data_IF_600319320443
#
_entry.id   IF_600319320443
#
_cell.length_a   1.000
_cell.length_b   1.000
_cell.length_c   1.000
_cell.angle_alpha   90.00
_cell.angle_beta   90.00
_cell.angle_gamma   90.00
#
_symmetry.space_group_name_H-M   'P 1'
#
loop_
_entity.id
_entity.type
_entity.pdbx_description
1 polymer ?
#
# COMPACT_ATOMS: atom_id res chain seq x y z
N UNK A 1 22.66 -5.95 15.20
CA UNK A 1 21.53 -4.75 15.00
C UNK A 1 21.39 -5.29 13.31
N UNK A 2 20.50 -5.37 12.76
CA UNK A 2 20.03 -5.07 10.98
C UNK A 2 20.18 -3.67 11.01
N UNK A 3 20.85 -3.75 9.57
CA UNK A 3 21.13 -1.96 9.04
C UNK A 3 20.22 -1.99 8.19
N UNK A 4 19.20 -2.00 8.45
CA UNK A 4 18.62 -1.12 7.26
C UNK A 4 18.27 0.37 7.05
N UNK A 5 18.62 0.74 5.55
CA UNK A 5 18.44 2.35 5.81
C UNK A 5 17.51 2.25 4.35
N UNK A 6 16.81 4.25 4.20
CA UNK A 6 15.55 4.11 3.15
C UNK A 6 16.72 5.16 2.28
N UNK A 7 16.97 3.63 0.78
CA UNK A 7 17.39 4.09 -0.60
C UNK A 7 16.27 3.86 -1.07
N UNK A 8 16.08 4.86 -2.53
CA UNK A 8 15.84 4.18 -3.97
C UNK A 8 16.87 4.18 -4.62
N UNK A 9 16.63 3.42 -5.28
CA UNK A 9 17.34 3.17 -6.82
C UNK A 9 16.28 2.91 -7.86
N UNK A 10 16.47 3.83 -9.10
CA UNK A 10 16.12 3.48 -10.43
C UNK A 10 17.00 2.83 -11.56
N UNK A 11 16.01 1.49 -11.75
CA UNK A 11 16.78 0.62 -12.33
C UNK A 11 15.74 0.58 -14.06
N UNK A 12 16.87 1.19 -14.93
CA UNK A 12 16.16 1.18 -16.41
C UNK A 12 16.17 -0.13 -17.12
N UNK A 13 15.13 -0.42 -17.66
CA UNK A 13 14.87 -2.07 -18.27
C UNK A 13 15.96 -2.47 -19.07
N UNK A 14 16.75 -1.62 -19.72
CA UNK A 14 18.17 -1.79 -20.67
C UNK A 14 19.36 -2.33 -19.42
N UNK A 15 19.28 -2.15 -18.07
CA UNK A 15 19.98 -2.58 -17.42
C UNK A 15 19.48 -4.11 -16.45
N UNK A 16 18.30 -3.97 -16.38
CA UNK A 16 17.77 -5.15 -15.93
C UNK A 16 17.88 -5.94 -16.84
N UNK A 17 17.94 -6.17 -18.07
CA UNK A 17 17.32 -6.96 -19.01
C UNK A 17 18.97 -7.57 -19.34
N UNK A 18 20.30 -7.43 -18.75
CA UNK A 18 21.84 -7.92 -18.74
C UNK A 18 22.00 -8.23 -17.27
N UNK A 19 21.51 -7.80 -16.15
CA UNK A 19 21.53 -8.43 -14.86
C UNK A 19 20.59 -8.39 -14.27
N UNK A 20 19.36 -9.57 -14.68
CA UNK A 20 17.91 -9.79 -14.43
C UNK A 20 18.22 -10.67 -12.92
N UNK A 21 17.14 -9.98 -12.19
CA UNK A 21 15.85 -10.81 -10.80
C UNK A 21 15.26 -11.07 -10.15
N UNK A 22 15.20 -11.78 -9.72
CA UNK A 22 13.34 -12.14 -9.96
C UNK A 22 12.99 -11.88 -8.26
N UNK A 23 11.51 -11.48 -8.42
CA UNK A 23 10.65 -11.36 -6.75
C UNK A 23 11.12 -12.81 -5.65
N UNK A 24 11.80 -12.67 -4.72
CA UNK A 24 12.04 -13.79 -3.94
C UNK A 24 10.71 -14.25 -3.01
N UNK A 25 9.57 -12.87 -3.15
CA UNK A 25 7.89 -13.62 -2.41
C UNK A 25 7.45 -13.34 -2.98
N UNK A 26 6.28 -13.47 -2.98
CA UNK A 26 4.71 -13.74 -3.62
C UNK A 26 3.71 -12.79 -2.93
N UNK A 27 3.07 -12.01 -3.33
CA UNK A 27 2.44 -11.09 -2.94
C UNK A 27 1.13 -11.88 -1.81
N UNK A 28 1.23 -13.15 -2.20
CA UNK A 28 0.10 -13.95 -1.51
C UNK A 28 0.55 -14.47 -0.52
N UNK A 29 1.57 -14.47 -0.13
CA UNK A 29 2.44 -15.10 0.98
C UNK A 29 2.22 -13.77 1.99
N UNK A 30 2.27 -12.47 2.15
CA UNK A 30 1.69 -11.77 2.89
C UNK A 30 1.08 -11.91 4.10
N UNK A 31 1.81 -11.96 5.39
CA UNK A 31 1.37 -12.67 6.61
C UNK A 31 0.39 -11.26 7.15
N UNK A 32 -0.80 -10.98 8.27
CA UNK A 32 -0.68 -10.02 8.62
C UNK A 32 -0.44 -9.67 10.20
N UNK A 33 0.31 -8.93 10.23
CA UNK A 33 1.07 -8.46 11.77
C UNK A 33 0.32 -7.69 12.57
N UNK A 34 0.32 -7.20 13.74
CA UNK A 34 0.13 -6.72 14.87
C UNK A 34 0.94 -5.50 15.10
N UNK A 35 1.10 -4.20 15.06
CA UNK A 35 2.10 -3.28 15.56
C UNK A 35 2.01 -3.57 17.18
N UNK A 36 3.53 -3.70 17.80
CA UNK A 36 3.09 -3.30 19.86
C UNK A 36 3.73 -2.47 19.78
N UNK A 37 4.62 -1.99 19.51
CA UNK A 37 5.46 -0.55 19.62
C UNK A 37 6.13 -0.26 17.99
N UNK A 38 6.78 1.26 18.16
CA UNK A 38 7.02 1.72 16.90
C UNK A 38 8.13 3.26 17.80
N UNK A 39 8.97 2.88 17.08
CA UNK A 39 9.81 4.01 17.81
C UNK A 39 10.42 4.78 16.10
N UNK A 40 10.45 5.81 16.12
CA UNK A 40 10.69 6.63 14.90
C UNK A 40 12.48 7.13 14.67
N UNK A 41 13.26 6.58 13.69
CA UNK A 41 14.32 7.10 13.56
C UNK A 41 14.42 7.85 12.67
N UNK A 42 14.91 9.45 13.43
CA UNK A 42 14.72 10.43 13.07
C UNK A 42 16.32 10.82 12.27
N UNK A 43 16.14 11.55 11.08
CA UNK A 43 16.74 11.96 9.91
C UNK A 43 18.36 11.98 10.48
N UNK A 44 18.60 12.73 11.78
CA UNK A 44 19.67 13.05 12.93
C UNK A 44 20.51 11.52 13.33
N UNK A 45 19.91 10.90 13.09
CA UNK A 45 20.28 9.11 14.09
C UNK A 45 20.89 8.63 12.59
N UNK A 46 20.67 8.60 11.61
CA UNK A 46 20.28 8.01 10.37
C UNK A 46 22.18 7.85 10.04
N UNK A 47 22.77 6.69 9.90
CA UNK A 47 24.17 6.75 9.89
C UNK A 47 23.83 6.93 8.31
N UNK A 48 24.72 7.21 7.80
CA UNK A 48 25.16 8.51 6.22
C UNK A 48 26.68 7.89 6.12
N UNK A 49 26.51 7.29 4.67
CA UNK A 49 27.87 6.42 4.21
C UNK A 49 28.73 6.96 2.55
N UNK A 50 29.69 7.05 2.55
CA UNK A 50 29.90 7.16 1.43
C UNK A 50 29.74 6.45 0.22
N UNK A 51 28.86 6.73 -1.10
CA UNK A 51 28.04 6.04 -1.96
C UNK A 51 26.66 5.06 -1.72
N UNK A 52 26.41 5.95 -0.60
CA UNK A 52 24.86 5.96 0.25
C UNK A 52 24.04 6.29 -1.04
N UNK A 53 22.93 5.48 -1.70
CA UNK A 53 22.37 6.26 -2.91
C UNK A 53 21.55 7.28 -2.38
N UNK A 54 20.50 7.81 -3.52
CA UNK A 54 19.16 9.01 -3.27
C UNK A 54 18.52 8.16 -1.83
N UNK A 55 18.13 9.28 -1.11
CA UNK A 55 17.24 8.99 0.00
C UNK A 55 15.94 9.05 -0.49
N UNK A 56 14.96 8.53 0.34
CA UNK A 56 13.86 8.63 0.14
C UNK A 56 12.73 10.05 0.67
N UNK A 57 12.29 10.74 0.16
CA UNK A 57 11.43 12.10 0.83
C UNK A 57 9.63 11.57 1.61
N UNK A 58 9.65 10.03 0.59
CA UNK A 58 7.93 9.94 1.00
C UNK A 58 8.16 8.97 2.33
N UNK A 59 8.65 8.39 2.59
CA UNK A 59 9.33 7.32 3.55
C UNK A 59 9.89 7.39 5.41
N UNK A 60 9.47 7.21 6.06
CA UNK A 60 10.37 7.42 7.39
C UNK A 60 10.84 6.18 8.18
N UNK A 61 12.34 6.11 8.10
CA UNK A 61 12.37 5.01 9.11
C UNK A 61 11.82 4.76 10.03
N UNK A 62 11.57 3.26 10.58
CA UNK A 62 11.33 3.10 12.28
C UNK A 62 11.78 2.16 12.83
N UNK A 63 11.84 1.50 14.03
CA UNK A 63 12.04 0.19 14.18
C UNK A 63 10.46 0.08 14.98
N UNK A 64 10.45 -0.99 14.83
CA UNK A 64 8.72 -1.59 14.79
C UNK A 64 8.71 -2.85 15.66
N UNK A 65 8.27 -3.20 16.60
CA UNK A 65 7.95 -4.19 17.44
C UNK A 65 6.81 -4.89 16.81
N UNK A 66 6.36 -6.32 16.38
CA UNK A 66 5.47 -6.90 15.43
C UNK A 66 5.07 -8.12 15.96
N UNK A 67 3.76 -8.43 16.13
CA UNK A 67 3.38 -10.13 16.51
C UNK A 67 2.68 -10.46 15.46
N UNK A 68 2.94 -11.66 14.79
CA UNK A 68 1.65 -12.36 13.83
C UNK A 68 0.69 -12.09 14.52
N UNK A 69 -0.42 -11.55 13.57
CA UNK A 69 -2.24 -11.37 14.01
C UNK A 69 -2.58 -12.98 14.59
N UNK A 70 -2.18 -14.02 14.15
CA UNK A 70 -2.79 -15.26 14.50
C UNK A 70 -1.99 -15.32 16.00
N UNK A 71 -1.00 -15.52 16.60
CA UNK A 71 0.03 -15.99 17.40
C UNK A 71 -0.31 -14.55 18.61
N UNK A 72 -1.64 -13.38 18.63
CA UNK A 72 -1.74 -12.52 19.11
C UNK A 72 -2.39 -13.12 20.48
N UNK A 73 -1.84 -12.52 21.67
CA UNK A 73 -2.35 -13.48 22.58
C UNK A 73 -2.07 -14.66 23.22
N UNK A 74 -1.54 -15.63 22.29
CA UNK A 74 -0.93 -16.67 22.45
C UNK A 74 0.54 -16.97 22.79
N UNK A 75 1.32 -15.82 22.87
CA UNK A 75 2.68 -15.72 22.67
C UNK A 75 3.07 -14.12 23.00
N UNK A 76 3.99 -13.81 23.80
CA UNK A 76 4.68 -12.80 24.46
C UNK A 76 5.88 -12.03 23.73
N UNK A 77 6.10 -13.06 22.75
CA UNK A 77 7.26 -12.15 22.14
C UNK A 77 7.28 -11.90 20.49
N UNK A 78 7.85 -10.60 20.57
CA UNK A 78 7.50 -9.74 19.79
C UNK A 78 8.94 -9.83 18.57
N UNK A 79 8.43 -9.87 17.57
CA UNK A 79 9.79 -9.28 16.30
C UNK A 79 10.10 -8.05 16.28
N UNK A 80 11.29 -7.81 16.26
CA UNK A 80 12.24 -6.81 16.13
C UNK A 80 12.53 -6.52 14.02
N UNK A 81 11.69 -5.33 13.91
CA UNK A 81 12.09 -5.13 12.44
C UNK A 81 12.17 -3.44 12.34
N UNK A 82 13.06 -3.21 10.90
CA UNK A 82 13.01 -1.92 10.61
C UNK A 82 11.99 -1.67 9.59
N UNK A 83 11.32 -1.00 9.78
CA UNK A 83 10.44 -0.50 8.60
C UNK A 83 10.50 1.05 7.71
N UNK A 84 9.88 1.15 6.67
CA UNK A 84 9.91 2.16 6.05
C UNK A 84 8.81 3.01 5.65
N UNK A 85 7.54 2.19 6.98
CA UNK A 85 6.06 2.79 6.72
C UNK A 85 5.86 3.43 8.65
N UNK A 86 7.07 3.98 9.16
CA UNK A 86 7.22 4.90 10.32
C UNK A 86 6.50 5.99 10.18
N UNK A 87 6.10 6.56 8.82
CA UNK A 87 4.93 7.53 8.89
C UNK A 87 3.36 7.36 8.92
N UNK A 88 3.10 6.32 8.63
CA UNK A 88 1.80 5.55 8.91
C UNK A 88 1.37 4.65 9.75
N UNK A 89 2.79 3.63 10.33
CA UNK A 89 2.05 2.79 11.45
C UNK A 89 2.21 3.47 12.44
N UNK A 90 1.04 2.76 13.12
CA UNK A 90 0.75 3.35 14.61
C UNK A 90 0.78 2.05 15.68
N UNK A 91 0.90 2.22 17.28
CA UNK A 91 0.77 0.87 17.87
C UNK A 91 -0.57 0.79 17.74
N UNK A 92 -1.02 -0.57 17.60
CA UNK A 92 -2.28 -1.66 17.68
C UNK A 92 -2.57 -1.38 15.60
N UNK A 93 -1.92 -0.91 15.12
CA UNK A 93 -2.25 -1.06 13.65
C UNK A 93 -1.91 -2.59 13.36
N UNK A 94 -2.54 -2.82 12.12
CA UNK A 94 -2.16 -4.24 11.43
C UNK A 94 -1.37 -3.55 10.54
N UNK A 95 -0.19 -4.62 10.23
CA UNK A 95 0.76 -4.34 8.56
C UNK A 95 0.44 -6.07 7.95
N UNK A 96 0.78 -6.06 6.68
CA UNK A 96 1.25 -7.01 5.40
C UNK A 96 2.70 -7.16 5.96
N UNK A 97 2.88 -7.90 6.00
CA UNK A 97 4.29 -8.83 5.63
C UNK A 97 5.06 -9.77 4.89
N UNK A 98 6.32 -10.17 4.83
CA UNK A 98 6.55 -11.56 4.40
C UNK A 98 7.41 -11.53 5.95
N UNK A 99 7.63 -13.32 6.12
CA UNK A 99 8.43 -13.89 7.11
C UNK A 99 9.56 -14.73 6.88
N UNK A 100 10.50 -13.47 6.56
CA UNK A 100 11.75 -14.19 5.82
C UNK A 100 12.25 -15.42 6.66
N UNK A 101 12.36 -15.55 8.03
CA UNK A 101 12.82 -16.27 8.76
C UNK A 101 12.34 -17.51 8.76
N UNK A 102 11.25 -17.41 8.16
CA UNK A 102 9.92 -18.59 8.43
C UNK A 102 10.13 -19.43 6.92
N UNK A 103 10.87 -18.58 5.96
CA UNK A 103 10.12 -18.81 4.31
C UNK A 103 11.62 -19.58 3.83
N UNK A 104 11.01 -20.68 3.28
CA UNK A 104 11.94 -21.33 2.57
C UNK A 104 12.38 -20.44 1.05
N UNK A 105 13.32 -19.83 0.67
CA UNK A 105 13.57 -18.67 -0.37
C UNK A 105 15.00 -19.49 -1.09
N UNK A 106 14.60 -20.02 -2.21
CA UNK A 106 15.26 -20.31 -3.19
C UNK A 106 16.09 -19.46 -4.37
N UNK A 107 16.65 -18.64 -3.56
CA UNK A 107 17.34 -17.64 -4.71
C UNK A 107 18.93 -17.77 -4.63
N UNK A 108 19.85 -17.69 -5.54
CA UNK A 108 20.86 -17.60 -5.44
C UNK A 108 22.03 -16.26 -5.16
N UNK A 109 21.07 -15.27 -5.07
CA UNK A 109 21.77 -14.00 -4.24
C UNK A 109 21.40 -14.01 -2.93
N UNK A 110 20.18 -14.43 -2.27
CA UNK A 110 19.60 -14.57 -1.18
C UNK A 110 20.69 -15.59 -0.08
N UNK A 111 21.18 -16.91 -0.70
CA UNK A 111 21.83 -17.45 -0.01
C UNK A 111 23.46 -16.92 0.20
N UNK A 112 23.75 -15.56 -0.54
CA UNK A 112 24.96 -15.28 -0.53
C UNK A 112 25.18 -13.99 0.57
N UNK A 113 24.13 -13.60 0.76
CA UNK A 113 24.17 -12.76 2.34
C UNK A 113 24.12 -13.36 3.12
N UNK A 114 24.38 -12.60 4.51
CA UNK A 114 25.41 -12.72 5.94
C UNK A 114 23.52 -13.12 6.60
N UNK A 115 23.43 -13.91 6.93
CA UNK A 115 21.87 -14.30 7.83
C UNK A 115 22.25 -13.26 9.11
N UNK A 116 23.33 -12.64 9.45
CA UNK A 116 23.01 -11.70 10.56
C UNK A 116 22.04 -10.31 10.45
N UNK A 117 22.41 -9.82 8.54
CA UNK A 117 21.85 -9.11 8.49
C UNK A 117 20.58 -8.90 7.57
N UNK A 118 19.76 -10.24 7.47
CA UNK A 118 18.42 -10.69 7.17
C UNK A 118 17.27 -10.07 7.89
N UNK A 119 16.09 -9.46 7.66
CA UNK A 119 15.68 -9.13 9.01
C UNK A 119 14.36 -10.79 9.14
N UNK A 120 13.99 -10.82 9.90
CA UNK A 120 12.86 -11.68 9.86
C UNK A 120 11.85 -11.65 9.45
N UNK A 121 11.27 -10.49 9.57
CA UNK A 121 10.35 -9.74 9.11
C UNK A 121 10.35 -8.74 8.04
N UNK A 122 9.59 -8.61 7.10
CA UNK A 122 9.84 -7.75 6.40
C UNK A 122 8.36 -6.85 5.86
N UNK A 123 8.24 -5.79 6.63
CA UNK A 123 6.24 -4.94 6.35
C UNK A 123 6.76 -3.90 5.67
N UNK A 124 5.25 -4.37 4.53
CA UNK A 124 5.88 -4.21 3.11
C UNK A 124 4.26 -2.81 2.65
N UNK A 125 2.51 -3.09 3.79
CA UNK A 125 2.00 -1.59 3.56
C UNK A 125 1.20 -2.01 4.97
N UNK A 126 0.63 -1.18 5.03
CA UNK A 126 -0.30 -0.93 6.34
C UNK A 126 -1.62 -1.79 5.99
N UNK A 127 -2.54 -2.79 7.11
CA UNK A 127 -3.84 -3.11 6.50
C UNK A 127 -4.97 -2.57 7.29
N UNK A 128 -5.44 -1.76 6.65
CA UNK A 128 -6.73 -0.89 6.82
C UNK A 128 -7.81 -1.48 7.66
N UNK A 129 -7.77 -2.83 7.59
CA UNK A 129 -9.05 -3.74 8.25
C UNK A 129 -9.98 -4.47 6.98
N UNK A 130 -11.35 -3.99 7.07
CA UNK A 130 -12.55 -4.14 5.92
C UNK A 130 -12.64 -3.42 5.05
N UNK A 131 -12.16 -4.62 3.76
CA UNK A 131 -11.72 -3.84 2.56
C UNK A 131 -13.32 -3.56 1.90
N UNK A 132 -14.46 -4.46 2.49
CA UNK A 132 -15.92 -4.36 2.14
C UNK A 132 -16.40 -2.87 2.85
N UNK A 133 -16.32 -3.05 4.03
CA UNK A 133 -16.25 -1.50 5.03
C UNK A 133 -15.54 -0.62 3.49
N UNK A 134 -14.41 -0.09 3.31
CA UNK A 134 -14.23 0.99 2.67
C UNK A 134 -14.59 1.11 1.46
N UNK A 135 -15.27 0.14 0.40
CA UNK A 135 -15.82 -0.02 -0.92
C UNK A 135 -16.96 0.12 -0.71
N UNK A 136 -18.00 0.54 0.20
CA UNK A 136 -19.53 0.60 0.64
C UNK A 136 -19.33 2.21 0.81
N UNK A 137 -18.02 2.82 1.23
CA UNK A 137 -18.32 4.54 1.42
C UNK A 137 -17.12 4.75 0.01
N UNK A 138 -16.64 4.08 -0.53
CA UNK A 138 -16.70 4.98 -2.10
C UNK A 138 -17.33 5.39 -3.19
N UNK A 139 -17.19 7.16 -2.88
CA UNK A 139 -18.25 7.55 -3.33
C UNK A 139 -18.40 8.10 -5.07
N UNK A 140 -16.79 7.44 -5.61
CA UNK A 140 -16.41 8.19 -7.07
C UNK A 140 -16.34 6.66 -7.52
N UNK A 141 -15.94 6.85 -8.93
CA UNK A 141 -15.93 6.11 -10.14
C UNK A 141 -15.24 6.33 -11.54
N UNK A 142 -14.63 5.19 -12.45
CA UNK A 142 -13.66 5.33 -13.14
C UNK A 142 -14.90 4.76 -14.46
N UNK A 143 -14.37 5.83 -15.44
CA UNK A 143 -15.26 5.67 -16.67
C UNK A 143 -14.40 4.75 -17.59
N UNK A 144 -14.85 3.42 -18.21
CA UNK A 144 -14.45 2.92 -19.21
C UNK A 144 -15.11 3.33 -20.61
N UNK A 145 -14.01 2.95 -21.51
CA UNK A 145 -14.54 3.25 -23.27
C UNK A 145 -15.65 2.20 -23.43
N UNK A 146 -16.26 2.30 -24.26
CA UNK A 146 -17.35 1.48 -24.59
C UNK A 146 -16.88 0.48 -24.72
N UNK A 147 -17.53 -0.84 -23.84
CA UNK A 147 -16.49 -2.74 -23.64
C UNK A 147 -17.03 -3.46 -24.53
N UNK A 148 -16.59 -3.79 -25.40
CA UNK A 148 -17.12 -4.98 -25.94
C UNK A 148 -16.77 -6.24 -24.92
N UNK A 149 -17.90 -7.15 -24.51
CA UNK A 149 -18.13 -8.06 -23.66
C UNK A 149 -16.94 -8.94 -23.01
N UNK A 150 -16.03 -8.21 -22.03
CA UNK A 150 -15.09 -9.23 -21.80
C UNK A 150 -15.50 -10.02 -20.30
N UNK A 151 -15.02 -11.25 -19.93
CA UNK A 151 -15.59 -12.02 -18.55
C UNK A 151 -15.19 -11.16 -17.50
N UNK A 152 -16.32 -10.77 -17.04
CA UNK A 152 -16.55 -9.53 -15.71
C UNK A 152 -16.25 -10.38 -14.48
N UNK A 153 -16.18 -11.92 -13.74
CA UNK A 153 -16.20 -12.45 -13.34
C UNK A 153 -14.73 -12.91 -12.05
N UNK A 154 -13.81 -12.63 -13.33
CA UNK A 154 -12.22 -12.70 -12.43
C UNK A 154 -11.79 -10.95 -12.66
N UNK A 155 -12.24 -10.48 -14.04
CA UNK A 155 -11.75 -9.00 -13.51
C UNK A 155 -12.12 -7.88 -12.39
N UNK A 156 -13.26 -8.61 -11.77
CA UNK A 156 -13.87 -7.76 -10.67
C UNK A 156 -13.26 -7.48 -9.49
N UNK A 157 -12.31 -8.51 -8.60
CA UNK A 157 -11.66 -8.84 -7.65
C UNK A 157 -10.46 -7.88 -8.29
N UNK A 158 -10.01 -8.05 -9.50
CA UNK A 158 -8.17 -7.36 -9.71
C UNK A 158 -8.60 -5.76 -10.35
N UNK A 159 -10.14 -5.70 -10.48
CA UNK A 159 -10.56 -4.18 -11.09
C UNK A 159 -10.35 -3.47 -9.37
N UNK A 160 -11.29 -4.65 -8.33
CA UNK A 160 -11.58 -3.70 -6.67
C UNK A 160 -10.00 -3.64 -6.07
N UNK A 161 -9.21 -4.39 -6.33
CA UNK A 161 -7.87 -3.65 -6.07
C UNK A 161 -7.14 -3.21 -6.64
N UNK A 162 -7.21 -2.58 -7.88
CA UNK A 162 -6.94 -1.55 -8.58
C UNK A 162 -7.54 -0.16 -7.95
N UNK A 163 -8.56 -0.53 -7.69
CA UNK A 163 -9.41 1.28 -7.30
C UNK A 163 -9.40 1.06 -5.55
N UNK A 164 -8.58 0.11 -4.70
CA UNK A 164 -8.27 0.36 -3.90
C UNK A 164 -6.74 0.88 -3.24
N UNK A 165 -6.02 0.44 -4.52
CA UNK A 165 -4.39 1.19 -4.89
C UNK A 165 -4.68 2.43 -4.94
N UNK A 166 -5.57 3.20 -5.42
CA UNK A 166 -5.75 4.18 -6.12
C UNK A 166 -5.97 4.89 -5.10
N UNK A 167 -6.86 4.50 -4.19
CA UNK A 167 -7.34 5.14 -2.74
C UNK A 167 -6.20 5.25 -2.23
N UNK A 168 -5.13 4.38 -1.82
CA UNK A 168 -4.03 4.29 -0.89
C UNK A 168 -3.08 4.91 -1.00
N UNK A 169 -2.61 5.36 -2.81
CA UNK A 169 -1.67 6.00 -2.88
C UNK A 169 -1.50 7.12 -4.30
N UNK A 170 -1.16 8.68 -3.76
CA UNK A 170 -1.38 9.52 -4.62
C UNK A 170 -0.65 9.40 -6.11
N UNK A 171 0.42 8.71 -6.13
CA UNK A 171 1.42 8.38 -7.14
C UNK A 171 0.29 7.90 -8.10
N UNK A 172 -0.25 6.91 -7.62
CA UNK A 172 -1.04 6.20 -8.45
C UNK A 172 -1.89 6.77 -9.18
N UNK A 173 -2.66 7.23 -8.52
CA UNK A 173 -4.20 8.35 -8.95
C UNK A 173 -3.65 9.11 -10.05
N UNK A 174 -2.08 9.82 -9.95
CA UNK A 174 -1.84 11.12 -10.71
C UNK A 174 -2.48 11.13 -12.07
N UNK A 175 -2.80 10.22 -12.76
CA UNK A 175 -2.88 9.53 -14.51
C UNK A 175 -4.44 9.35 -14.73
N UNK A 176 -4.90 9.29 -13.55
CA UNK A 176 -6.30 8.66 -13.85
C UNK A 176 -7.40 9.67 -13.20
N UNK A 177 -8.57 10.02 -14.40
CA UNK A 177 -9.35 10.77 -13.94
C UNK A 177 -10.70 9.78 -13.29
N UNK A 178 -10.95 10.23 -11.88
CA UNK A 178 -11.54 10.20 -10.80
C UNK A 178 -12.90 11.13 -11.09
N UNK A 179 -13.92 9.63 -11.37
CA UNK A 179 -15.30 10.92 -11.36
C UNK A 179 -16.44 10.83 -10.42
N UNK A 180 -16.81 11.77 -9.65
CA UNK A 180 -17.91 11.62 -8.65
C UNK A 180 -19.12 10.89 -8.85
N UNK A 181 -19.64 9.95 -8.21
CA UNK A 181 -20.50 9.15 -8.04
C UNK A 181 -21.92 9.40 -7.21
N UNK A 182 -22.96 10.35 -7.97
CA UNK A 182 -23.66 10.84 -7.90
C UNK A 182 -24.95 9.82 -7.37
N UNK A 183 -24.91 8.65 -8.03
CA UNK A 183 -25.89 7.69 -6.80
C UNK A 183 -25.51 7.10 -5.50
N UNK A 184 -24.35 7.47 -5.36
CA UNK A 184 -24.02 7.50 -3.89
C UNK A 184 -23.84 8.64 -2.82
N UNK A 185 -24.41 9.39 -3.68
CA UNK A 185 -24.70 11.22 -2.71
C UNK A 185 -26.40 10.76 -2.04
N UNK A 186 -27.03 9.77 -2.38
CA UNK A 186 -27.98 9.62 -1.89
C UNK A 186 -28.26 8.39 -0.99
N UNK A 187 -27.08 7.80 -0.56
CA UNK A 187 -26.83 6.81 0.54
C UNK A 187 -26.52 7.73 1.38
N UNK A 188 -27.46 7.79 3.01
CA UNK A 188 -27.03 8.29 3.67
C UNK A 188 -26.14 7.09 4.72
N UNK A 189 -25.16 7.48 4.08
CA UNK A 189 -23.77 6.34 4.74
C UNK A 189 -23.54 7.08 6.23
N UNK A 190 -23.62 6.20 6.86
CA UNK A 190 -23.49 6.64 8.51
C UNK A 190 -21.77 6.93 8.39
N UNK A 191 -21.74 8.53 9.43
CA UNK A 191 -20.44 8.75 9.08
C UNK A 191 -19.61 8.37 10.74
N UNK A 192 -20.32 7.96 11.54
CA UNK A 192 -19.73 7.32 12.69
C UNK A 192 -19.55 6.08 12.35
N UNK A 193 -19.97 5.31 11.55
CA UNK A 193 -19.52 3.79 10.72
C UNK A 193 -18.02 4.34 9.63
N UNK A 194 -17.46 4.99 9.72
CA UNK A 194 -16.56 5.43 8.46
C UNK A 194 -15.21 4.89 8.87
N UNK A 195 -14.84 4.61 10.74
CA UNK A 195 -13.90 3.76 11.09
C UNK A 195 -12.39 4.89 11.15
N UNK A 196 -11.27 4.36 11.07
CA UNK A 196 -10.05 4.90 11.57
C UNK A 196 -9.84 6.31 10.56
N UNK A 197 -9.82 7.36 10.85
CA UNK A 197 -9.16 8.17 9.72
C UNK A 197 -8.47 8.98 9.42
N UNK A 198 -7.15 7.68 9.52
CA UNK A 198 -5.98 7.64 8.91
C UNK A 198 -6.44 6.49 7.75
N UNK A 199 -7.09 6.12 7.52
CA UNK A 199 -7.93 5.46 6.14
C UNK A 199 -7.69 6.43 5.07
N UNK A 200 -6.71 6.26 4.01
CA UNK A 200 -6.73 7.32 3.29
C UNK A 200 -7.86 6.75 1.57
N UNK A 201 -8.64 8.17 1.41
CA UNK A 201 -9.73 8.52 0.45
C UNK A 201 -8.81 9.61 -0.48
N UNK A 202 -9.66 9.31 -1.72
CA UNK A 202 -9.74 10.33 -2.61
C UNK A 202 -10.49 11.32 -2.19
N UNK A 203 -10.55 12.86 -2.07
CA UNK A 203 -10.67 13.82 -1.83
C UNK A 203 -11.58 14.73 -2.60
N UNK A 204 -12.59 15.68 -2.24
CA UNK A 204 -13.46 15.86 -3.21
C UNK A 204 -13.40 16.71 -4.55
N UNK A 205 -11.94 17.59 -4.23
CA UNK A 205 -11.18 18.24 -5.09
C UNK A 205 -10.60 17.63 -5.85
N UNK A 206 -10.38 16.44 -5.68
CA UNK A 206 -9.59 15.67 -7.06
C UNK A 206 -11.00 14.73 -7.77
N UNK A 207 -12.27 14.87 -7.05
CA UNK A 207 -13.19 14.49 -8.04
C UNK A 207 -13.37 15.60 -9.39
N UNK A 208 -13.71 14.91 -10.54
CA UNK A 208 -14.62 15.15 -11.40
C UNK A 208 -15.70 15.10 -11.83
N UNK A 209 -16.65 16.52 -11.70
CA UNK A 209 -18.06 16.46 -12.20
C UNK A 209 -18.14 16.04 -13.41
N UNK A 210 -19.07 15.12 -13.62
CA UNK A 210 -19.66 13.78 -14.90
C UNK A 210 -20.25 15.27 -15.54
N UNK A 211 -19.72 15.77 -16.87
CA UNK A 211 -20.36 16.80 -17.75
C UNK A 211 -21.73 16.50 -18.63
N UNK A 212 -22.92 16.25 -18.10
CA UNK A 212 -23.93 15.77 -18.73
C UNK A 212 -24.50 16.73 -19.61
N UNK A 213 -24.27 16.86 -20.95
CA UNK A 213 -24.33 17.75 -22.01
C UNK A 213 -26.30 17.09 -22.44
N UNK A 214 -26.67 17.94 -21.83
CA UNK A 214 -28.40 17.40 -21.97
C UNK A 214 -28.41 18.76 -23.18
N UNK A 215 -28.98 18.64 -24.33
CA UNK A 215 -29.29 19.40 -25.19
C UNK A 215 -30.29 20.26 -25.07
N UNK A 216 -29.70 21.50 -24.30
CA UNK A 216 -30.99 21.94 -24.09
C UNK A 216 -31.61 23.29 -25.78
N UNK A 217 -32.77 22.52 -25.62
CA UNK A 217 -33.25 22.95 -27.33
C UNK A 217 -33.46 24.31 -26.60
N UNK A 218 -32.70 25.22 -27.65
CA UNK A 218 -32.87 26.95 -28.02
C UNK A 218 -34.63 27.07 -28.55
N UNK A 219 -34.96 26.98 -27.52
CA UNK A 219 -36.57 27.90 -28.29
C UNK A 219 -36.11 28.98 -29.24
N UNK A 220 -36.14 28.93 -30.62
CA UNK A 220 -35.71 30.25 -31.17
C UNK A 220 -37.36 30.64 -30.80
N UNK A 221 -37.75 32.38 -29.94
CA UNK A 221 -38.36 33.14 -30.09
C UNK A 221 -38.32 34.19 -30.94
#
# INVERSE_FOLDING_TARGET
MIQMDVTVAEVNSTVFWRYPFDSICNPKQMTEYIVMDIDLILSKDRKTFPGQGAVSNKHILADVWVVKASELGLTENTVHTRTHLGHILKPGDSALGYALGDSNINDPNFEKLDTNKIPDVILVRKHYGDKGARRRFRNWKLKHLAEESTNLNTATNDYLEFLDDLEEDPTYRQNVNIFRDKSKDQIAVDVDDLGDETIPRITLDEMLDDLNLEDVQMQET
#
